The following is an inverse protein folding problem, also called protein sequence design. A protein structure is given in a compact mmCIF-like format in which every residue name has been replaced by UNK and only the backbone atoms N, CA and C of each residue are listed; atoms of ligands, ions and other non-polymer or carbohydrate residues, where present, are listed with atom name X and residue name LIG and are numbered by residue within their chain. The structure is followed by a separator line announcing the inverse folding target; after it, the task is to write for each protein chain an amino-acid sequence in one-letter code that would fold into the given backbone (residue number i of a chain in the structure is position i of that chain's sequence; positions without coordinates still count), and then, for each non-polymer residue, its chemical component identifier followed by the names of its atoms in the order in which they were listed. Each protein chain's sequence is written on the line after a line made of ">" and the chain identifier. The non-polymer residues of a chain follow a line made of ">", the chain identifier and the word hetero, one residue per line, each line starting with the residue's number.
data_IF_918966814677
#
_entry.id   IF_918966814677
#
_cell.length_a   1.000
_cell.length_b   1.000
_cell.length_c   1.000
_cell.angle_alpha   90.00
_cell.angle_beta   90.00
_cell.angle_gamma   90.00
#
_symmetry.space_group_name_H-M   'P 1'
#
loop_
_entity.id
_entity.type
_entity.pdbx_description
1 polymer ?
#
# COMPACT_ATOMS: atom_id res chain seq x y z
N UNK A 1 -20.51 56.91 -0.62
CA UNK A 1 -19.68 56.45 -0.93
C UNK A 1 -18.65 55.53 0.11
N UNK A 2 -18.93 56.20 1.56
CA UNK A 2 -18.20 55.58 3.02
C UNK A 2 -19.09 54.36 3.37
N UNK A 3 -19.89 54.03 3.17
CA UNK A 3 -20.66 52.56 3.15
C UNK A 3 -20.44 51.65 2.21
N UNK A 4 -20.07 51.65 1.18
CA UNK A 4 -19.92 51.19 0.17
C UNK A 4 -18.30 50.29 0.13
N UNK A 5 -17.53 51.50 0.54
CA UNK A 5 -16.65 50.82 0.48
C UNK A 5 -16.40 50.02 1.69
N UNK A 6 -16.84 50.33 2.96
CA UNK A 6 -16.97 49.15 4.21
C UNK A 6 -17.58 47.84 3.17
N UNK A 7 -18.55 47.71 3.05
CA UNK A 7 -18.83 46.15 2.28
C UNK A 7 -17.78 45.58 1.34
N UNK A 8 -16.95 46.33 0.71
CA UNK A 8 -16.23 45.93 0.08
C UNK A 8 -14.86 45.33 0.84
N UNK A 9 -14.45 45.72 1.31
CA UNK A 9 -13.52 45.75 2.99
C UNK A 9 -13.63 44.15 3.55
N UNK A 10 -14.93 44.17 3.64
CA UNK A 10 -15.93 42.94 4.35
C UNK A 10 -15.76 41.58 3.76
N UNK A 11 -16.06 42.05 2.42
CA UNK A 11 -16.23 40.72 1.16
C UNK A 11 -14.46 40.55 1.02
N UNK A 12 -13.72 41.18 1.14
CA UNK A 12 -12.37 41.34 1.04
C UNK A 12 -11.46 40.48 2.03
N UNK A 13 -12.08 40.35 3.29
CA UNK A 13 -11.71 39.43 4.73
C UNK A 13 -12.07 38.27 4.66
N UNK A 14 -13.46 37.67 3.99
CA UNK A 14 -13.61 36.62 3.50
C UNK A 14 -13.03 35.49 2.77
N UNK A 15 -11.90 35.78 2.50
CA UNK A 15 -11.29 34.95 1.40
C UNK A 15 -9.95 34.15 2.60
N UNK A 16 -10.96 33.55 3.32
CA UNK A 16 -10.54 32.46 4.28
C UNK A 16 -10.03 31.09 3.11
N UNK A 17 -8.52 31.30 3.24
CA UNK A 17 -7.43 30.28 2.91
C UNK A 17 -8.21 29.00 3.59
N UNK A 18 -8.85 28.23 2.66
CA UNK A 18 -9.18 26.88 2.51
C UNK A 18 -7.40 26.27 2.59
N UNK A 19 -6.50 26.48 3.78
CA UNK A 19 -5.54 25.76 3.78
C UNK A 19 -5.47 24.13 3.89
N UNK A 20 -5.85 23.26 2.63
CA UNK A 20 -5.70 22.17 2.65
C UNK A 20 -5.17 21.49 4.01
N UNK A 21 -5.82 21.12 4.83
CA UNK A 21 -5.15 20.99 6.49
C UNK A 21 -4.91 19.50 6.42
N UNK A 22 -3.98 19.42 6.41
CA UNK A 22 -2.67 17.97 6.68
C UNK A 22 -3.37 17.31 7.71
N UNK A 23 -3.65 16.12 7.29
CA UNK A 23 -4.36 15.12 8.60
C UNK A 23 -2.92 15.25 9.84
N UNK A 24 -3.40 15.11 10.68
CA UNK A 24 -1.33 15.29 11.99
C UNK A 24 -1.74 13.97 12.08
N UNK A 25 -2.42 13.14 11.76
CA UNK A 25 -2.12 11.41 11.88
C UNK A 25 -1.06 10.90 10.57
N UNK A 26 -1.61 11.18 9.91
CA UNK A 26 -1.33 11.27 8.46
C UNK A 26 0.34 11.56 7.93
N UNK A 27 0.45 12.86 9.22
CA UNK A 27 1.80 13.37 9.32
C UNK A 27 2.57 12.91 10.31
N UNK A 28 2.35 12.28 11.01
CA UNK A 28 2.90 11.02 11.75
C UNK A 28 3.41 9.92 11.57
N UNK A 29 2.84 9.37 10.22
CA UNK A 29 3.13 8.04 9.30
C UNK A 29 4.01 8.67 8.99
N UNK A 30 3.95 9.86 7.97
CA UNK A 30 4.82 10.22 7.04
C UNK A 30 6.16 10.87 7.46
N UNK A 31 6.36 11.31 8.55
CA UNK A 31 7.05 11.29 9.62
C UNK A 31 8.48 9.99 10.10
N UNK A 32 7.59 8.68 10.41
CA UNK A 32 8.01 7.59 10.42
C UNK A 32 8.40 6.91 9.03
N UNK A 33 7.67 6.99 7.83
CA UNK A 33 8.18 6.34 6.90
C UNK A 33 9.64 7.04 6.39
N UNK A 34 9.42 8.53 6.62
CA UNK A 34 10.93 9.28 6.12
C UNK A 34 12.50 9.07 6.65
N UNK A 35 12.03 8.16 7.89
CA UNK A 35 13.57 8.04 8.28
C UNK A 35 14.11 6.74 7.75
N UNK A 36 13.03 6.15 6.84
CA UNK A 36 14.09 5.19 5.89
C UNK A 36 13.94 5.51 4.42
N UNK A 37 15.46 5.76 3.92
CA UNK A 37 15.66 6.13 2.66
C UNK A 37 15.80 4.99 1.78
N UNK A 38 16.45 4.18 1.75
CA UNK A 38 16.68 2.47 1.34
C UNK A 38 16.63 1.77 2.37
N UNK A 39 16.15 0.15 2.27
CA UNK A 39 16.14 -1.22 2.54
C UNK A 39 16.49 -1.94 1.80
N UNK A 40 17.31 -3.23 2.13
CA UNK A 40 17.28 -4.82 1.77
C UNK A 40 16.66 -5.15 2.90
N UNK A 41 15.73 -6.01 2.49
CA UNK A 41 14.82 -6.74 3.49
C UNK A 41 14.58 -8.60 2.55
N UNK A 42 15.49 -9.51 3.77
CA UNK A 42 15.10 -10.66 3.31
C UNK A 42 14.01 -11.13 4.08
N UNK A 43 13.36 -12.05 3.69
CA UNK A 43 11.99 -13.01 4.20
C UNK A 43 11.61 -13.89 3.52
N UNK A 44 10.29 -14.47 3.79
CA UNK A 44 9.82 -15.60 3.32
C UNK A 44 8.43 -14.96 2.54
N UNK A 45 8.21 -15.75 1.42
CA UNK A 45 6.75 -15.13 1.08
C UNK A 45 6.29 -16.82 0.27
N UNK A 46 4.82 -16.70 0.70
CA UNK A 46 4.20 -17.21 0.43
C UNK A 46 2.95 -17.09 0.03
N UNK A 47 2.43 -17.53 -0.99
CA UNK A 47 1.36 -17.37 -2.42
C UNK A 47 0.49 -18.27 -2.45
N UNK A 48 -1.08 -17.47 -2.17
CA UNK A 48 -2.06 -18.85 -1.92
C UNK A 48 -2.85 -18.03 -3.24
N UNK A 49 -3.17 -18.65 -4.36
CA UNK A 49 -3.59 -18.18 -5.35
C UNK A 49 -4.11 -19.54 -6.09
N UNK A 50 -5.56 -19.22 -6.15
CA UNK A 50 -5.91 -20.48 -6.47
C UNK A 50 -5.56 -21.12 -8.03
N UNK A 51 -5.06 -21.19 -8.66
CA UNK A 51 -4.37 -20.94 -9.54
C UNK A 51 -3.30 -21.19 -10.09
N UNK A 52 -2.25 -20.87 -9.04
CA UNK A 52 -0.50 -20.97 -9.01
C UNK A 52 -0.55 -21.94 -8.21
N UNK A 53 0.21 -22.74 -8.50
CA UNK A 53 1.19 -23.42 -6.97
C UNK A 53 2.62 -22.62 -6.96
N UNK A 54 2.44 -21.94 -6.53
CA UNK A 54 3.50 -21.24 -6.00
C UNK A 54 4.04 -21.69 -4.51
N UNK A 55 5.09 -22.60 -4.17
CA UNK A 55 5.80 -22.95 -3.23
C UNK A 55 6.18 -21.59 -2.34
N UNK A 56 6.34 -22.10 -1.27
CA UNK A 56 6.99 -20.91 -0.15
C UNK A 56 8.40 -21.15 -0.78
N UNK A 57 8.77 -19.64 -0.98
CA UNK A 57 10.12 -19.40 -1.39
C UNK A 57 11.09 -18.03 -0.56
N UNK A 58 11.92 -17.96 -0.11
CA UNK A 58 12.88 -17.02 -0.05
C UNK A 58 12.80 -15.15 -0.84
N UNK A 59 12.70 -14.25 -0.13
CA UNK A 59 12.48 -12.78 -0.88
C UNK A 59 13.85 -12.10 -0.53
N UNK A 60 13.99 -11.57 -1.49
CA UNK A 60 15.01 -10.12 -0.89
C UNK A 60 13.46 -9.19 -2.03
N UNK A 61 13.42 -8.24 -0.74
CA UNK A 61 12.91 -6.98 -1.10
C UNK A 61 13.64 -5.56 -1.06
N UNK A 62 14.01 -4.98 -1.95
CA UNK A 62 14.82 -3.72 -2.37
C UNK A 62 13.74 -2.68 -2.53
N UNK A 63 14.29 -1.46 -1.96
CA UNK A 63 13.06 -0.17 -2.04
C UNK A 63 14.33 0.77 -1.26
N UNK A 64 13.87 1.98 -2.84
CA UNK A 64 14.85 2.93 -2.65
C UNK A 64 13.58 4.56 -2.72
N UNK A 65 13.66 5.74 -2.06
CA UNK A 65 12.71 6.38 -2.12
C UNK A 65 13.56 7.16 -3.99
N UNK A 66 12.37 7.42 -4.36
CA UNK A 66 11.10 7.84 -3.58
C UNK A 66 9.70 6.81 -3.87
N UNK A 67 10.40 5.67 -4.77
CA UNK A 67 9.15 4.77 -5.10
C UNK A 67 9.70 3.51 -5.66
N UNK A 68 11.08 3.11 -5.72
CA UNK A 68 11.59 2.28 -6.04
C UNK A 68 11.34 1.00 -5.00
N UNK A 69 11.10 -0.11 -5.70
CA UNK A 69 10.98 -1.03 -5.12
C UNK A 69 10.77 -2.40 -6.38
N UNK A 70 11.58 -3.62 -5.63
CA UNK A 70 11.79 -4.76 -6.71
C UNK A 70 11.51 -5.59 -5.70
N UNK A 71 11.07 -7.16 -5.82
CA UNK A 71 10.68 -8.31 -5.13
C UNK A 71 11.43 -9.12 -6.04
N UNK A 72 12.67 -10.06 -5.56
CA UNK A 72 13.55 -10.63 -5.87
C UNK A 72 12.79 -12.22 -5.38
N UNK A 73 12.59 -13.18 -5.77
CA UNK A 73 12.84 -14.72 -5.26
C UNK A 73 13.09 -15.38 -5.34
N UNK A 74 13.96 -16.44 -4.60
CA UNK A 74 14.68 -17.41 -5.08
C UNK A 74 13.67 -18.54 -5.89
N UNK A 75 14.46 -19.13 -7.04
CA UNK A 75 13.98 -20.31 -7.65
C UNK A 75 12.04 -20.09 -8.10
N UNK A 76 12.16 -18.88 -8.44
CA UNK A 76 10.77 -18.78 -9.19
C UNK A 76 10.40 -17.33 -9.40
N UNK A 77 9.27 -16.77 -10.69
CA UNK A 77 8.70 -15.87 -10.81
C UNK A 77 8.70 -15.08 -9.79
N UNK A 78 8.36 -13.70 -9.40
CA UNK A 78 7.86 -12.65 -8.76
C UNK A 78 6.33 -12.51 -9.01
N UNK A 79 5.53 -12.87 -8.26
CA UNK A 79 3.70 -12.64 -8.88
C UNK A 79 3.67 -11.61 -7.90
N UNK A 80 4.38 -10.52 -7.69
CA UNK A 80 3.51 -9.39 -7.20
C UNK A 80 2.91 -8.72 -8.45
N UNK A 81 1.20 -8.27 -8.45
CA UNK A 81 1.22 -7.46 -9.77
C UNK A 81 2.10 -5.93 -10.20
N UNK A 82 2.23 -6.23 -11.41
CA UNK A 82 3.06 -5.32 -12.10
C UNK A 82 2.30 -3.34 -11.40
N UNK A 83 1.09 -3.34 -11.02
CA UNK A 83 0.14 -2.45 -10.14
C UNK A 83 0.36 -2.16 -8.37
N UNK A 84 0.76 -3.88 -7.85
CA UNK A 84 0.25 -4.07 -6.90
C UNK A 84 1.88 -3.25 -6.03
N UNK A 85 2.80 -3.24 -6.91
CA UNK A 85 4.15 -2.62 -6.16
C UNK A 85 3.87 -1.44 -6.15
N UNK A 86 3.16 -0.51 -6.93
CA UNK A 86 2.88 0.85 -6.98
C UNK A 86 2.31 1.46 -5.69
N UNK A 87 1.45 0.43 -5.26
CA UNK A 87 0.50 1.09 -4.10
C UNK A 87 1.04 0.86 -2.69
N UNK A 88 1.99 0.85 -2.72
CA UNK A 88 2.33 0.91 -1.20
C UNK A 88 2.31 2.21 -0.16
N UNK A 89 2.59 2.15 1.20
CA UNK A 89 2.01 3.62 1.82
C UNK A 89 3.47 4.49 1.08
N UNK A 90 4.36 3.94 1.32
CA UNK A 90 5.13 5.63 0.47
C UNK A 90 4.26 5.83 -1.05
N UNK A 91 3.78 5.40 -1.39
CA UNK A 91 3.36 6.08 -3.20
C UNK A 91 2.30 6.32 -2.68
N UNK A 92 1.76 6.41 -1.80
CA UNK A 92 0.46 6.95 -1.27
C UNK A 92 0.91 8.48 -0.99
N UNK A 93 1.60 8.28 0.07
CA UNK A 93 1.62 9.29 1.09
C UNK A 93 2.66 10.30 0.28
N UNK A 94 3.45 10.13 -0.58
CA UNK A 94 4.88 10.71 -0.85
C UNK A 94 4.48 11.94 -1.54
N UNK A 95 3.27 12.26 -2.20
CA UNK A 95 3.16 13.34 -3.43
C UNK A 95 2.18 14.16 -2.53
N UNK A 96 1.94 14.05 -1.59
CA UNK A 96 1.09 14.97 -1.05
C UNK A 96 -0.24 15.91 -1.66
N UNK A 97 -0.82 14.99 -2.68
CA UNK A 97 -1.50 15.23 -3.66
C UNK A 97 -2.71 14.32 -3.45
N UNK A 98 -3.59 14.61 -2.12
CA UNK A 98 -4.95 13.61 -2.21
C UNK A 98 -5.13 14.23 -1.00
N UNK A 99 -6.73 14.68 -0.68
CA UNK A 99 -7.49 15.28 0.57
C UNK A 99 -7.15 13.67 1.09
N UNK A 100 -7.47 13.84 2.46
CA UNK A 100 -7.44 13.24 3.47
C UNK A 100 -8.93 13.76 4.25
N UNK A 101 -9.46 12.46 4.50
CA UNK A 101 -10.80 12.50 5.34
C UNK A 101 -10.65 11.74 6.29
N UNK A 102 -11.09 11.65 7.66
CA UNK A 102 -11.42 10.88 8.63
C UNK A 102 -12.73 9.70 8.42
N UNK A 103 -12.89 9.12 8.50
CA UNK A 103 -13.74 8.01 8.42
C UNK A 103 -14.40 7.02 9.75
N UNK A 104 -13.78 7.35 10.73
CA UNK A 104 -14.02 6.84 11.59
C UNK A 104 -13.02 5.89 12.55
N UNK A 105 -13.95 4.78 13.18
CA UNK A 105 -12.82 4.12 14.12
C UNK A 105 -13.48 3.01 14.05
N UNK A 106 -12.27 1.85 14.19
CA UNK A 106 -12.34 0.01 13.45
C UNK A 106 -11.60 -0.51 14.63
N UNK A 107 -12.41 -1.15 15.34
CA UNK A 107 -11.06 -2.75 15.72
C UNK A 107 -10.99 -3.76 14.86
N UNK A 108 -9.46 -3.47 15.04
CA UNK A 108 -8.73 -4.89 13.83
C UNK A 108 -7.93 -5.24 14.72
N UNK A 109 -7.43 -6.90 15.21
CA UNK A 109 -6.78 -7.09 16.10
C UNK A 109 -6.47 -7.02 17.31
N UNK A 110 -7.84 -6.30 17.87
CA UNK A 110 -7.99 -6.25 19.52
C UNK A 110 -6.99 -4.24 19.40
N UNK A 111 -7.08 -3.87 18.75
CA UNK A 111 -6.41 -2.63 18.75
C UNK A 111 -7.47 -1.53 17.72
N UNK A 112 -7.89 -0.75 18.74
CA UNK A 112 -8.78 0.55 17.84
C UNK A 112 -7.82 1.27 16.86
N UNK A 113 -7.85 1.62 15.57
CA UNK A 113 -7.48 2.03 14.52
C UNK A 113 -8.51 2.88 13.87
N UNK A 114 -7.87 4.40 13.82
CA UNK A 114 -8.57 5.46 12.66
C UNK A 114 -8.76 4.90 11.11
N UNK A 115 -9.56 5.10 10.99
CA UNK A 115 -9.60 5.37 9.31
C UNK A 115 -9.56 6.58 8.29
N UNK A 116 -8.67 6.36 7.72
CA UNK A 116 -8.48 7.62 6.96
C UNK A 116 -8.82 7.25 5.36
N UNK A 117 -9.41 7.77 4.45
CA UNK A 117 -9.46 8.21 3.59
C UNK A 117 -8.81 8.99 2.54
N UNK A 118 -7.86 8.33 1.69
CA UNK A 118 -7.41 9.79 1.06
C UNK A 118 -7.99 9.77 -0.91
N UNK A 119 -8.04 10.50 -1.52
CA UNK A 119 -8.55 11.03 -2.84
C UNK A 119 -7.87 11.92 -3.52
N UNK A 120 -7.11 10.98 -4.16
CA UNK A 120 -5.81 11.77 -5.22
C UNK A 120 -7.05 13.12 -5.56
N UNK A 121 -5.84 14.35 -5.81
CA UNK A 121 -6.46 15.46 -6.43
C UNK A 121 -5.13 15.34 -8.08
N UNK A 122 -4.44 14.57 -7.74
CA UNK A 122 -3.73 14.78 -9.20
C UNK A 122 -4.46 13.30 -10.39
N UNK A 123 -5.19 13.65 -11.35
CA UNK A 123 -5.43 12.34 -12.22
C UNK A 123 -4.40 11.70 -12.78
N UNK A 124 -3.39 11.94 -12.77
CA UNK A 124 -2.03 11.38 -13.38
C UNK A 124 -1.95 9.97 -11.87
N UNK A 125 -2.45 10.16 -11.08
CA UNK A 125 -2.00 9.08 -10.08
C UNK A 125 -2.96 7.90 -10.81
N UNK A 126 -2.31 6.50 -10.25
CA UNK A 126 -2.85 5.48 -10.91
C UNK A 126 -4.05 4.98 -10.00
N UNK A 127 -4.41 5.13 -8.71
CA UNK A 127 -5.14 4.67 -7.64
C UNK A 127 -6.43 6.09 -7.45
N UNK A 128 -7.80 5.58 -7.52
CA UNK A 128 -8.81 6.28 -7.44
C UNK A 128 -9.15 6.83 -5.26
N UNK A 129 -8.88 5.75 -4.95
CA UNK A 129 -9.70 6.11 -3.16
C UNK A 129 -8.43 4.65 -2.30
N UNK A 130 -7.63 5.31 -1.42
CA UNK A 130 -7.70 4.54 -0.69
C UNK A 130 -7.99 4.54 0.70
N UNK A 131 -7.85 3.80 1.82
CA UNK A 131 -8.48 3.94 2.95
C UNK A 131 -7.34 3.21 3.96
N UNK A 132 -6.77 3.82 4.59
CA UNK A 132 -5.70 3.64 5.55
C UNK A 132 -6.33 3.23 7.13
N UNK A 133 -5.98 2.36 7.72
CA UNK A 133 -6.79 2.29 9.21
C UNK A 133 -5.21 2.51 10.02
N UNK A 134 -4.97 3.11 10.93
CA UNK A 134 -3.39 3.83 11.43
C UNK A 134 -4.17 3.59 12.87
N UNK A 135 -3.11 2.79 13.66
CA UNK A 135 -3.41 2.99 15.03
C UNK A 135 -2.07 4.30 15.16
N UNK A 136 -3.56 5.62 16.45
CA UNK A 136 -3.16 6.67 16.46
C UNK A 136 -2.43 6.71 17.70
N UNK A 137 -1.98 5.72 18.21
CA UNK A 137 -0.87 5.29 19.09
C UNK A 137 0.60 6.02 18.69
N UNK A 138 0.94 4.72 18.15
CA UNK A 138 2.19 4.22 17.30
C UNK A 138 2.61 5.27 15.98
N UNK A 139 1.16 5.47 15.06
CA UNK A 139 1.59 6.18 14.05
C UNK A 139 1.74 4.85 12.71
N UNK A 140 1.20 3.88 13.15
CA UNK A 140 1.32 2.28 11.92
C UNK A 140 0.24 1.91 11.45
N UNK A 141 0.66 2.25 10.26
CA UNK A 141 -0.72 1.75 9.54
C UNK A 141 -1.27 0.20 9.40
N UNK A 142 -1.95 -0.38 9.77
CA UNK A 142 -2.09 -1.96 9.74
C UNK A 142 -3.19 -1.73 8.57
N UNK A 143 -3.60 -1.76 8.19
CA UNK A 143 -4.59 -2.35 7.03
C UNK A 143 -4.59 -0.92 5.73
N UNK A 144 -4.70 -1.00 4.66
CA UNK A 144 -4.78 -0.48 3.70
C UNK A 144 -6.02 -0.91 2.55
N UNK A 145 -6.90 -0.68 2.08
CA UNK A 145 -7.79 -0.59 0.62
C UNK A 145 -8.16 0.31 -0.40
N UNK A 146 -6.68 -0.42 -1.32
CA UNK A 146 -6.83 0.67 -2.32
C UNK A 146 -7.73 0.71 -3.57
N UNK A 147 -8.21 1.04 -4.05
CA UNK A 147 -8.87 0.60 -5.82
C UNK A 147 -7.94 1.32 -6.62
N UNK A 148 -7.69 0.89 -7.49
CA UNK A 148 -7.00 1.67 -8.76
C UNK A 148 -7.73 1.71 -10.46
N UNK A 149 -6.98 2.81 -10.84
CA UNK A 149 -7.80 2.65 -12.04
C UNK A 149 -7.71 1.36 -13.00
N UNK A 150 -6.86 0.78 -13.19
CA UNK A 150 -6.41 -0.63 -13.78
C UNK A 150 -6.20 -1.67 -13.36
N UNK A 151 -6.15 -1.96 -12.30
CA UNK A 151 -5.30 -2.66 -11.69
C UNK A 151 -6.62 -3.63 -10.41
N UNK A 152 -7.93 -2.72 -10.58
CA UNK A 152 -9.00 -3.45 -9.37
C UNK A 152 -8.73 -2.91 -7.43
N UNK A 153 -9.24 -3.39 -7.10
CA UNK A 153 -8.86 -3.45 -5.58
C UNK A 153 -7.84 -4.20 -4.65
N UNK A 154 -7.48 -3.73 -4.18
CA UNK A 154 -6.25 -3.95 -3.43
C UNK A 154 -6.21 -4.33 -2.03
N UNK A 155 -5.82 -4.95 -1.23
CA UNK A 155 -6.02 -4.98 0.62
C UNK A 155 -4.75 -5.63 0.47
N UNK A 156 -3.97 -4.68 1.80
CA UNK A 156 -2.40 -4.97 2.08
C UNK A 156 -2.98 -4.78 3.81
N UNK A 157 -2.97 -6.22 4.77
CA UNK A 157 -2.35 -6.12 5.83
C UNK A 157 -1.13 -5.98 6.48
N UNK A 158 -0.44 -5.58 7.43
CA UNK A 158 0.42 -5.36 8.30
C UNK A 158 0.53 -5.97 10.15
N UNK A 159 1.98 -6.46 10.33
CA UNK A 159 2.56 -6.68 11.85
C UNK A 159 3.16 -5.98 11.29
N UNK A 160 3.49 -5.43 12.68
CA UNK A 160 4.84 -5.16 13.19
C UNK A 160 5.51 -5.66 14.59
N UNK A 161 6.34 -5.51 14.20
CA UNK A 161 7.89 -5.88 15.72
C UNK A 161 9.31 -5.27 15.48
N UNK A 162 10.58 -5.89 15.36
CA UNK A 162 11.38 -5.25 16.31
C UNK A 162 11.54 -3.97 15.00
N UNK A 163 11.13 -3.77 14.03
CA UNK A 163 11.58 -2.71 12.99
C UNK A 163 10.22 -1.38 12.81
N UNK A 164 9.18 -1.20 14.04
CA UNK A 164 8.17 -0.87 14.08
C UNK A 164 8.38 1.00 14.11
N UNK A 165 9.41 1.03 14.69
CA UNK A 165 10.10 2.45 15.03
C UNK A 165 10.65 3.42 13.53
N UNK A 166 10.35 2.09 12.56
CA UNK A 166 10.87 2.84 10.73
C UNK A 166 9.43 2.72 10.30
N UNK A 167 8.17 2.17 10.51
CA UNK A 167 7.27 1.92 9.83
C UNK A 167 7.31 1.18 9.04
N UNK A 168 8.40 0.29 9.29
CA UNK A 168 8.57 -1.47 8.39
C UNK A 168 7.82 -3.15 9.33
N UNK A 169 6.98 -3.51 8.66
CA UNK A 169 6.19 -4.68 8.88
C UNK A 169 6.99 -6.10 9.29
N UNK A 170 6.79 -6.42 10.27
CA UNK A 170 7.50 -7.75 10.24
C UNK A 170 6.67 -8.62 9.29
N UNK A 171 5.92 -8.89 8.74
CA UNK A 171 4.83 -9.10 7.96
C UNK A 171 3.80 -8.85 7.23
N UNK A 172 3.91 -9.03 6.03
CA UNK A 172 3.10 -7.88 4.90
C UNK A 172 1.79 -9.06 4.18
N UNK A 173 0.45 -8.44 4.21
CA UNK A 173 -0.59 -9.71 3.52
C UNK A 173 -1.03 -8.88 2.45
N UNK A 174 -1.05 -9.18 1.54
CA UNK A 174 -1.05 -8.71 -0.16
C UNK A 174 -2.44 -9.36 -0.43
N UNK A 175 -3.55 -9.05 -0.26
CA UNK A 175 -5.32 -9.42 -1.15
C UNK A 175 -5.13 -8.50 -1.93
N UNK A 176 -5.98 -9.48 -3.19
CA UNK A 176 -6.29 -9.06 -4.25
C UNK A 176 -7.39 -9.43 -5.16
N UNK A 177 -8.16 -9.07 -6.11
CA UNK A 177 -9.59 -9.92 -6.45
C UNK A 177 -8.77 -10.83 -7.47
N UNK A 178 -8.96 -11.82 -8.19
CA UNK A 178 -8.31 -12.65 -8.93
C UNK A 178 -8.72 -12.32 -10.34
N UNK A 179 -10.43 -11.99 -10.91
CA UNK A 179 -10.93 -11.60 -11.30
C UNK A 179 -10.30 -10.31 -12.34
N UNK A 180 -9.88 -9.51 -11.41
CA UNK A 180 -9.44 -8.21 -11.96
C UNK A 180 -7.14 -8.23 -12.10
N UNK A 181 -7.46 -9.20 -11.77
CA UNK A 181 -5.48 -9.60 -11.89
C UNK A 181 -5.23 -9.86 -12.74
N UNK A 182 -4.13 -8.98 -13.64
CA UNK A 182 -3.74 -8.84 -14.77
C UNK A 182 -2.22 -10.41 -14.39
N UNK A 183 -2.35 -11.14 -14.88
CA UNK A 183 -0.68 -12.04 -14.64
C UNK A 183 0.62 -11.06 -15.44
N UNK A 184 1.46 -10.87 -14.86
CA UNK A 184 3.01 -10.65 -15.35
C UNK A 184 2.70 -11.68 -16.80
N UNK A 185 3.72 -10.44 -17.39
CA UNK A 185 3.95 -11.31 -18.81
C UNK A 185 4.89 -12.94 -18.73
N UNK A 186 4.87 -13.74 -19.22
CA UNK A 186 5.69 -14.82 -19.26
C UNK A 186 5.55 -16.15 -18.12
N UNK A 187 3.83 -15.80 -17.16
CA UNK A 187 3.66 -16.91 -16.51
C UNK A 187 2.45 -17.25 -17.56
N UNK A 188 2.37 -18.61 -17.67
CA UNK A 188 1.72 -19.65 -18.52
C UNK A 188 0.93 -20.45 -17.19
N UNK A 189 -0.44 -20.05 -17.27
CA UNK A 189 -1.36 -21.05 -16.28
C UNK A 189 -0.68 -22.38 -16.77
N UNK A 190 -0.52 -23.04 -16.01
CA UNK A 190 -0.15 -24.32 -16.16
C UNK A 190 -1.54 -25.37 -15.43
N UNK A 191 -2.29 -25.73 -15.79
CA UNK A 191 -3.09 -26.48 -15.25
C UNK A 191 -2.89 -27.75 -15.41
N UNK A 192 -2.22 -28.14 -14.31
CA UNK A 192 -1.88 -29.77 -14.79
C UNK A 192 -2.87 -30.12 -14.67
N UNK A 193 -2.83 -32.29 -15.12
CA UNK A 193 -4.08 -32.98 -15.26
C UNK A 193 -4.51 -33.11 -13.67
N UNK A 194 -5.30 -31.69 -13.48
CA UNK A 194 -6.21 -31.46 -11.84
C UNK A 194 -7.71 -31.92 -12.16
N UNK A 195 -7.94 -32.56 -11.42
CA UNK A 195 -9.74 -33.17 -11.26
C UNK A 195 -10.19 -31.83 -11.97
N UNK A 196 -11.63 -31.99 -12.30
CA UNK A 196 -11.99 -30.71 -13.06
C UNK A 196 -13.10 -30.26 -11.97
N UNK A 197 -13.15 -30.80 -10.59
CA UNK A 197 -13.95 -30.38 -9.21
C UNK A 197 -12.93 -29.19 -9.07
N UNK A 198 -11.67 -29.64 -9.17
CA UNK A 198 -11.27 -28.79 -8.17
C UNK A 198 -10.73 -27.37 -8.96
N UNK A 199 -10.65 -27.85 -10.24
CA UNK A 199 -10.34 -26.46 -11.58
C UNK A 199 -11.72 -25.65 -10.78
N UNK A 200 -12.83 -26.14 -11.04
CA UNK A 200 -14.13 -25.52 -10.66
C UNK A 200 -13.78 -24.95 -9.33
N UNK A 201 -13.74 -25.72 -8.62
CA UNK A 201 -13.58 -24.93 -7.41
C UNK A 201 -12.40 -23.68 -7.15
N UNK A 202 -11.38 -23.48 -8.02
CA UNK A 202 -9.88 -22.39 -8.01
C UNK A 202 -10.85 -21.43 -8.81
N UNK A 203 -11.48 -21.83 -9.77
CA UNK A 203 -11.99 -20.43 -10.78
C UNK A 203 -12.99 -19.86 -9.64
N UNK A 204 -13.76 -20.26 -8.72
CA UNK A 204 -14.79 -19.70 -7.71
C UNK A 204 -13.80 -18.95 -6.61
N UNK A 205 -12.72 -19.33 -6.58
CA UNK A 205 -12.41 -18.23 -5.58
C UNK A 205 -11.19 -17.12 -6.37
N UNK A 206 -12.67 -16.32 -5.77
CA UNK A 206 -12.01 -14.71 -6.35
C UNK A 206 -11.19 -13.89 -5.66
N UNK A 207 -10.20 -14.41 -4.58
CA UNK A 207 -9.56 -13.85 -4.20
C UNK A 207 -7.87 -14.50 -3.89
N UNK A 208 -7.57 -13.56 -4.17
CA UNK A 208 -5.50 -14.45 -3.93
C UNK A 208 -4.97 -13.85 -2.88
N UNK A 209 -3.79 -14.71 -2.24
CA UNK A 209 -3.35 -13.58 -1.66
C UNK A 209 -1.41 -13.92 -1.53
N UNK A 210 -1.20 -12.80 -1.53
CA UNK A 210 0.82 -13.19 -1.07
C UNK A 210 0.78 -12.55 0.35
N UNK A 211 1.46 -13.22 1.17
CA UNK A 211 2.06 -12.88 2.19
C UNK A 211 3.60 -13.29 2.40
N UNK A 212 4.00 -12.06 2.92
CA UNK A 212 6.20 -11.84 3.45
C UNK A 212 5.98 -11.68 4.59
N UNK A 213 6.85 -12.71 5.28
CA UNK A 213 7.38 -12.47 6.35
C UNK A 213 8.52 -12.28 6.52
N UNK A 214 9.04 -10.84 6.80
CA UNK A 214 10.39 -10.55 6.75
C UNK A 214 11.31 -11.16 8.17
N UNK A 215 12.55 -11.40 7.74
CA UNK A 215 13.07 -11.65 9.06
C UNK A 215 14.24 -10.85 9.01
N UNK A 216 14.68 -10.24 8.57
CA UNK A 216 15.88 -8.58 8.48
C UNK A 216 15.88 -7.91 7.77
N UNK A 217 15.88 -6.85 7.67
CA UNK A 217 16.11 -5.49 7.27
C UNK A 217 17.18 -5.01 7.67
N UNK A 218 18.21 -4.54 6.22
CA UNK A 218 19.19 -3.66 6.15
C UNK A 218 18.90 -2.48 5.51
N UNK A 219 18.98 -1.12 6.49
CA UNK A 219 18.50 0.07 6.18
C UNK A 219 19.18 1.27 6.42
N UNK A 220 19.34 2.31 5.01
CA UNK A 220 19.46 3.66 5.13
C UNK A 220 21.18 2.66 4.75
N UNK A 221 21.32 1.81 4.22
CA UNK A 221 22.74 1.55 3.75
C UNK A 221 23.38 1.49 2.18
N UNK A 222 22.20 2.79 1.23
CA UNK A 222 22.49 2.51 0.01
C UNK A 222 22.14 1.69 -0.74
N UNK A 223 21.26 1.50 -1.47
CA UNK A 223 20.70 0.59 -2.49
C UNK A 223 20.90 1.28 -3.64
N UNK A 224 21.99 0.46 -4.59
CA UNK A 224 21.97 0.54 -5.71
C UNK A 224 21.11 0.92 -6.71
N UNK A 225 21.05 1.60 -7.80
CA UNK A 225 19.95 2.03 -9.29
C UNK A 225 20.17 0.37 -9.73
N UNK A 226 20.77 0.00 -10.43
CA UNK A 226 21.14 -1.13 -10.89
C UNK A 226 20.59 -2.15 -10.21
N UNK A 227 19.46 -2.32 -9.23
CA UNK A 227 18.99 -3.55 -8.54
C UNK A 227 17.57 -3.12 -8.94
N UNK A 228 17.17 -2.07 -9.67
CA UNK A 228 16.21 -1.48 -10.00
C UNK A 228 15.94 -2.03 -11.05
#
# INVERSE_FOLDING_TARGET
>A
MKKLSLLVLVIYLMQVAVIAQSNPLIERVTKKLNLVNDYVATGVMKTDVAFIKASLGKVKVYFKKPNLLKVKKEGGISLLPKGGVSVTINSLLNNKQYIAIESGVQIFKGKSLQAIKLIPTDEKLDWVISTLWIDPMDALVYKTFTTTKENGTYEITMEYGQYANYGLPSKLIFGFNTKDYKLPNGITLEFGDEDPAAKRKALKQKKGTIEITYTNYVINQGVSNSMF
#
